data_IF_052534851098
#
_entry.id   IF_052534851098
#
_cell.length_a   1.000
_cell.length_b   1.000
_cell.length_c   1.000
_cell.angle_alpha   90.00
_cell.angle_beta   90.00
_cell.angle_gamma   90.00
#
_symmetry.space_group_name_H-M   'P 1'
#
loop_
_entity.id
_entity.type
_entity.pdbx_description
1 polymer ?
#
# COMPACT_ATOMS: atom_id res chain seq x y z
N UNK A 1 -45.94 34.32 -12.87
CA UNK A 1 -45.97 33.52 -14.34
C UNK A 1 -44.55 33.00 -14.41
N UNK A 2 -44.87 31.96 -14.87
CA UNK A 2 -43.57 30.64 -15.34
C UNK A 2 -43.65 30.86 -16.93
N UNK A 3 -42.31 31.75 -16.99
CA UNK A 3 -42.00 31.60 -18.63
C UNK A 3 -41.88 30.26 -18.82
N UNK A 4 -42.82 29.22 -19.98
CA UNK A 4 -42.59 28.03 -20.28
C UNK A 4 -41.63 28.48 -21.66
N UNK A 5 -40.53 28.09 -21.12
CA UNK A 5 -39.26 27.95 -22.68
C UNK A 5 -39.42 26.76 -22.68
N UNK A 6 -40.17 27.20 -24.62
CA UNK A 6 -40.16 26.20 -25.72
C UNK A 6 -38.95 25.66 -25.91
N UNK A 7 -39.14 23.99 -25.77
CA UNK A 7 -38.50 23.09 -26.26
C UNK A 7 -36.63 23.56 -27.10
N UNK A 8 -37.53 24.35 -28.41
CA UNK A 8 -36.73 24.74 -29.57
C UNK A 8 -35.41 25.71 -28.81
N UNK A 9 -36.31 26.77 -27.92
CA UNK A 9 -35.64 28.08 -27.89
C UNK A 9 -34.49 27.82 -26.80
N UNK A 10 -35.04 26.70 -25.71
CA UNK A 10 -33.81 26.30 -24.99
C UNK A 10 -32.70 25.95 -25.47
N UNK A 11 -32.90 24.84 -26.75
CA UNK A 11 -31.82 24.27 -27.28
C UNK A 11 -31.10 25.23 -28.24
N UNK A 12 -31.60 25.97 -28.65
CA UNK A 12 -31.06 27.41 -29.53
C UNK A 12 -30.15 27.77 -27.85
N UNK A 13 -30.66 28.42 -26.95
CA UNK A 13 -29.58 29.07 -25.83
C UNK A 13 -28.43 27.93 -25.35
N UNK A 14 -28.61 26.89 -25.51
CA UNK A 14 -27.80 25.87 -24.65
C UNK A 14 -26.65 25.29 -25.80
N UNK A 15 -26.77 25.85 -27.05
CA UNK A 15 -25.88 25.84 -28.30
C UNK A 15 -25.06 26.74 -28.38
N UNK A 16 -25.96 27.96 -28.18
CA UNK A 16 -25.42 29.40 -28.34
C UNK A 16 -24.09 29.71 -27.34
N UNK A 17 -24.51 28.67 -26.20
CA UNK A 17 -23.16 28.61 -25.01
C UNK A 17 -22.78 27.43 -25.43
N UNK A 18 -22.41 26.62 -25.76
CA UNK A 18 -21.63 25.92 -26.59
C UNK A 18 -19.94 26.00 -26.66
N UNK A 19 -19.35 25.50 -25.54
CA UNK A 19 -18.04 25.80 -24.95
C UNK A 19 -17.36 24.94 -25.38
N UNK A 20 -15.72 25.41 -25.96
CA UNK A 20 -15.01 24.32 -26.84
C UNK A 20 -14.68 23.42 -26.16
N UNK A 21 -14.19 22.08 -26.61
CA UNK A 21 -13.79 21.16 -26.01
C UNK A 21 -12.99 21.31 -24.72
N UNK A 22 -12.05 22.12 -25.07
CA UNK A 22 -11.50 22.68 -23.98
C UNK A 22 -11.74 23.49 -22.69
N UNK A 23 -12.75 24.08 -22.73
CA UNK A 23 -13.54 24.89 -21.68
C UNK A 23 -14.53 23.76 -21.07
N UNK A 24 -15.17 22.80 -21.62
CA UNK A 24 -16.45 21.84 -21.06
C UNK A 24 -15.20 20.73 -20.26
N UNK A 25 -13.83 20.57 -20.70
CA UNK A 25 -12.90 19.95 -19.80
C UNK A 25 -12.61 20.93 -18.32
N UNK A 26 -12.44 22.13 -18.53
CA UNK A 26 -11.97 23.16 -17.24
C UNK A 26 -13.62 23.12 -16.45
N UNK A 27 -14.72 22.91 -17.16
CA UNK A 27 -15.72 23.17 -16.25
C UNK A 27 -16.14 22.18 -15.70
N UNK A 28 -15.99 20.94 -16.09
CA UNK A 28 -15.95 19.87 -15.37
C UNK A 28 -15.21 19.36 -14.38
N UNK A 29 -13.83 19.59 -14.26
CA UNK A 29 -13.45 19.75 -13.21
C UNK A 29 -13.65 20.72 -12.21
N UNK A 30 -14.06 22.17 -12.32
CA UNK A 30 -14.93 22.70 -10.82
C UNK A 30 -16.40 22.10 -10.93
N UNK A 31 -16.76 21.50 -11.59
CA UNK A 31 -18.10 20.73 -11.09
C UNK A 31 -17.86 19.75 -10.30
N UNK A 32 -16.41 19.15 -10.42
CA UNK A 32 -16.45 17.92 -9.61
C UNK A 32 -14.99 18.50 -8.48
N UNK A 33 -14.94 19.38 -8.17
CA UNK A 33 -14.32 20.03 -7.21
C UNK A 33 -15.45 20.36 -5.89
N UNK A 34 -16.69 21.04 -6.70
CA UNK A 34 -17.71 21.37 -5.95
C UNK A 34 -18.48 20.04 -5.44
N UNK A 35 -18.36 19.17 -6.51
CA UNK A 35 -18.60 17.68 -5.64
C UNK A 35 -18.20 17.41 -4.35
N UNK A 36 -16.72 17.36 -4.82
CA UNK A 36 -15.84 16.58 -3.55
C UNK A 36 -16.11 17.33 -2.00
N UNK A 37 -15.95 18.92 -2.44
CA UNK A 37 -16.32 19.64 -1.42
C UNK A 37 -17.53 19.60 -0.63
N UNK A 38 -18.57 19.51 -1.59
CA UNK A 38 -20.11 18.89 -1.11
C UNK A 38 -20.14 17.52 0.07
N UNK A 39 -19.21 16.31 -0.83
CA UNK A 39 -18.78 15.10 -0.10
C UNK A 39 -18.23 15.14 0.83
N UNK A 40 -16.87 15.66 1.47
CA UNK A 40 -15.99 16.51 2.53
C UNK A 40 -17.63 16.82 3.79
N UNK A 41 -17.88 17.81 3.30
CA UNK A 41 -18.95 18.73 4.79
C UNK A 41 -19.63 17.15 4.71
N UNK A 42 -20.47 16.74 4.35
CA UNK A 42 -21.63 15.53 4.59
C UNK A 42 -20.51 14.44 5.86
N UNK A 43 -19.32 13.93 5.16
CA UNK A 43 -18.41 13.09 6.07
C UNK A 43 -18.05 13.90 7.11
N UNK A 44 -17.81 15.12 7.60
CA UNK A 44 -17.57 16.36 8.18
C UNK A 44 -18.50 16.05 9.28
N UNK A 45 -20.19 16.34 8.64
CA UNK A 45 -21.00 16.24 9.39
C UNK A 45 -21.78 15.13 10.64
N UNK A 46 -21.37 14.06 9.28
CA UNK A 46 -21.55 12.95 10.15
C UNK A 46 -20.65 12.43 11.14
N UNK A 47 -19.53 12.59 11.07
CA UNK A 47 -18.32 12.19 11.60
C UNK A 47 -18.81 12.94 13.53
N UNK A 48 -19.19 14.77 12.94
CA UNK A 48 -18.99 15.57 13.85
C UNK A 48 -20.61 14.75 14.94
N UNK A 49 -21.82 14.55 14.46
CA UNK A 49 -22.94 13.44 14.92
C UNK A 49 -22.46 12.25 15.56
N UNK A 50 -21.88 11.69 15.18
CA UNK A 50 -21.58 10.44 15.71
C UNK A 50 -20.84 11.02 16.67
N UNK A 51 -19.73 11.57 16.38
CA UNK A 51 -18.71 11.69 18.22
C UNK A 51 -19.62 12.54 19.26
N UNK A 52 -20.81 13.40 18.82
CA UNK A 52 -21.99 13.56 19.90
C UNK A 52 -22.82 12.82 20.23
N UNK A 53 -22.72 11.90 19.89
CA UNK A 53 -23.47 10.55 20.33
C UNK A 53 -23.10 9.63 21.50
N UNK A 54 -23.85 9.88 22.68
CA UNK A 54 -23.06 8.84 23.58
C UNK A 54 -23.36 7.75 23.95
N UNK A 55 -23.02 7.00 22.33
CA UNK A 55 -23.36 5.39 22.61
C UNK A 55 -22.10 4.91 23.08
N UNK A 56 -22.32 4.39 24.14
CA UNK A 56 -21.21 3.29 24.29
C UNK A 56 -20.61 2.09 23.83
N UNK A 57 -21.36 1.82 22.85
CA UNK A 57 -21.08 0.77 21.78
C UNK A 57 -20.30 1.25 20.67
N UNK A 58 -19.91 2.59 20.48
CA UNK A 58 -19.29 3.22 19.36
C UNK A 58 -18.46 3.90 20.08
N UNK A 59 -16.87 2.78 19.68
CA UNK A 59 -15.65 3.45 20.29
C UNK A 59 -15.18 4.92 19.37
N UNK A 60 -14.58 5.82 19.75
CA UNK A 60 -14.20 6.48 19.29
C UNK A 60 -13.15 5.80 17.89
N UNK A 61 -12.34 5.07 18.40
CA UNK A 61 -11.22 4.53 17.09
C UNK A 61 -12.27 4.10 15.96
N UNK A 62 -13.36 3.44 16.53
CA UNK A 62 -14.37 3.20 15.34
C UNK A 62 -15.15 4.19 14.39
N UNK A 63 -14.96 5.58 14.88
CA UNK A 63 -15.56 6.44 14.45
C UNK A 63 -14.17 7.22 13.37
N UNK A 64 -13.00 6.88 13.66
CA UNK A 64 -11.88 7.30 13.16
C UNK A 64 -12.01 6.56 11.80
N UNK A 65 -11.68 5.24 11.89
CA UNK A 65 -11.70 4.07 11.13
C UNK A 65 -13.13 4.35 9.84
N UNK A 66 -14.01 4.62 10.47
CA UNK A 66 -15.24 5.05 9.47
C UNK A 66 -15.16 6.44 8.59
N UNK A 67 -14.34 7.27 9.03
CA UNK A 67 -14.10 8.41 8.53
C UNK A 67 -12.96 8.24 7.29
N UNK A 68 -12.19 7.47 7.99
CA UNK A 68 -11.09 6.85 7.23
C UNK A 68 -11.76 6.53 5.59
N UNK A 69 -12.39 5.77 5.62
CA UNK A 69 -12.76 4.50 4.92
C UNK A 69 -13.74 5.53 3.87
N UNK A 70 -14.88 6.37 4.46
CA UNK A 70 -15.81 7.52 3.69
C UNK A 70 -14.33 8.50 2.49
N UNK A 71 -13.38 8.94 3.58
CA UNK A 71 -12.41 10.00 2.57
C UNK A 71 -11.97 8.93 1.91
N UNK A 72 -11.43 7.80 1.67
CA UNK A 72 -10.48 6.72 1.30
C UNK A 72 -11.62 6.67 -0.61
N UNK A 73 -13.20 6.39 0.10
CA UNK A 73 -13.59 5.74 -1.01
C UNK A 73 -14.08 7.49 -1.75
N UNK A 74 -14.02 8.68 -1.28
CA UNK A 74 -14.19 9.71 -1.81
C UNK A 74 -12.80 10.25 -2.94
N UNK A 75 -11.91 9.99 -2.63
CA UNK A 75 -10.73 10.25 -2.72
C UNK A 75 -10.10 9.04 -3.91
N UNK A 76 -10.72 7.80 -3.83
CA UNK A 76 -10.63 6.52 -4.84
C UNK A 76 -11.70 7.29 -6.05
N UNK A 77 -13.00 7.60 -5.77
CA UNK A 77 -13.86 8.02 -6.98
C UNK A 77 -13.38 9.15 -7.40
N UNK A 78 -12.30 10.72 -7.06
CA UNK A 78 -11.86 11.16 -7.73
C UNK A 78 -10.59 10.97 -8.45
N UNK A 79 -10.15 9.65 -8.90
CA UNK A 79 -9.44 9.60 -9.94
C UNK A 79 -10.16 9.13 -10.91
N UNK A 80 -11.00 9.81 -11.37
CA UNK A 80 -11.44 9.74 -12.93
C UNK A 80 -10.50 9.60 -13.92
N UNK A 81 -9.39 9.17 -13.85
CA UNK A 81 -8.28 8.47 -14.48
C UNK A 81 -9.36 7.28 -15.22
N UNK A 82 -9.86 7.37 -16.68
CA UNK A 82 -10.37 6.41 -17.25
C UNK A 82 -9.53 5.33 -17.11
N UNK A 83 -10.49 3.73 -16.47
CA UNK A 83 -9.66 2.55 -16.44
C UNK A 83 -9.29 2.00 -17.90
N UNK A 84 -10.16 3.09 -18.73
CA UNK A 84 -10.21 1.81 -20.10
C UNK A 84 -8.85 2.89 -20.83
N UNK A 85 -7.70 2.28 -21.13
CA UNK A 85 -6.76 2.76 -22.15
C UNK A 85 -7.01 1.82 -23.16
N UNK A 86 -6.91 2.63 -24.17
CA UNK A 86 -6.62 2.09 -24.95
C UNK A 86 -5.57 1.08 -25.65
N UNK A 87 -5.44 0.18 -26.62
CA UNK A 87 -4.84 -0.94 -27.01
C UNK A 87 -3.34 -0.11 -27.39
N UNK A 88 -3.55 0.71 -28.11
CA UNK A 88 -2.44 1.58 -28.42
C UNK A 88 -1.49 2.06 -27.90
N UNK A 89 -2.14 1.96 -26.65
CA UNK A 89 -1.33 2.88 -25.14
C UNK A 89 -0.81 1.88 -24.05
N UNK A 90 -1.46 0.82 -24.24
CA UNK A 90 -1.34 -0.51 -23.55
C UNK A 90 -0.07 -0.90 -24.43
N UNK A 91 0.18 -1.38 -25.35
CA UNK A 91 1.33 -1.29 -26.46
C UNK A 91 2.34 -0.68 -25.90
N UNK A 92 2.35 0.58 -26.25
CA UNK A 92 3.20 1.26 -26.14
C UNK A 92 3.50 1.60 -24.59
N UNK A 93 3.34 1.05 -23.03
CA UNK A 93 3.85 0.86 -22.04
C UNK A 93 4.61 -0.58 -22.28
N UNK A 94 4.17 -1.33 -22.87
CA UNK A 94 4.38 -3.15 -23.16
C UNK A 94 5.86 -3.10 -23.53
N UNK A 95 5.80 -2.50 -25.00
CA UNK A 95 7.23 -2.23 -25.28
C UNK A 95 8.20 -1.08 -24.98
N UNK A 96 7.89 -0.22 -24.01
CA UNK A 96 9.03 0.17 -23.08
C UNK A 96 8.93 -0.82 -21.73
N UNK A 97 8.17 -1.79 -21.30
CA UNK A 97 8.68 -2.28 -20.29
C UNK A 97 9.88 -3.16 -20.61
N UNK A 98 9.58 -3.94 -22.45
CA UNK A 98 10.06 -4.89 -22.62
C UNK A 98 11.97 -4.61 -22.83
N UNK A 99 11.44 -3.03 -23.67
CA UNK A 99 12.93 -2.14 -24.13
C UNK A 99 13.69 -2.13 -22.56
N UNK A 100 13.31 -2.22 -21.39
CA UNK A 100 13.71 -1.90 -20.43
C UNK A 100 14.71 -3.02 -19.89
N UNK A 101 13.87 -4.12 -19.61
CA UNK A 101 14.38 -5.42 -19.59
C UNK A 101 14.96 -6.20 -20.31
N UNK A 102 15.29 -5.59 -21.68
CA UNK A 102 16.12 -6.49 -22.55
C UNK A 102 17.62 -5.44 -22.89
N UNK A 103 17.63 -4.24 -21.90
CA UNK A 103 18.83 -3.53 -21.68
C UNK A 103 19.22 -3.80 -20.51
N UNK A 104 18.13 -4.53 -19.04
CA UNK A 104 19.26 -4.65 -17.85
C UNK A 104 19.85 -6.41 -18.25
N UNK A 105 21.11 -5.89 -17.93
CA UNK A 105 21.72 -7.19 -18.14
C UNK A 105 21.91 -8.50 -16.82
N UNK A 106 21.09 -7.98 -15.64
CA UNK A 106 20.73 -8.83 -14.73
C UNK A 106 19.31 -9.88 -14.98
N UNK A 107 18.49 -9.44 -15.90
CA UNK A 107 17.35 -10.32 -16.67
C UNK A 107 16.32 -9.91 -15.24
N UNK A 108 16.54 -8.71 -14.40
CA UNK A 108 15.88 -8.89 -13.46
C UNK A 108 14.49 -7.56 -13.29
N UNK A 109 13.51 -7.28 -13.67
CA UNK A 109 12.66 -5.99 -14.00
C UNK A 109 12.17 -5.39 -13.00
N UNK A 110 11.66 -6.60 -12.16
CA UNK A 110 10.91 -6.22 -10.84
C UNK A 110 11.92 -5.83 -9.47
N UNK A 111 11.72 -5.88 -8.34
CA UNK A 111 12.07 -5.53 -6.57
C UNK A 111 12.76 -7.06 -7.21
N UNK A 112 14.14 -7.26 -6.65
CA UNK A 112 15.16 -8.45 -6.53
C UNK A 112 14.55 -8.80 -5.40
N UNK A 113 14.37 -10.46 -5.31
CA UNK A 113 13.73 -10.76 -3.81
C UNK A 113 15.26 -11.68 -2.75
N UNK A 114 16.42 -11.31 -3.81
CA UNK A 114 18.24 -11.61 -3.10
C UNK A 114 17.52 -13.18 -2.94
N UNK A 115 17.10 -13.89 -3.87
CA UNK A 115 17.34 -15.46 -3.99
C UNK A 115 17.00 -16.11 -5.81
N UNK A 116 18.37 -16.03 -5.72
CA UNK A 116 18.76 -16.39 -7.23
C UNK A 116 17.66 -17.23 -8.28
N UNK A 117 16.96 -18.62 -7.88
CA UNK A 117 16.43 -19.22 -8.19
C UNK A 117 14.68 -18.33 -8.02
N UNK A 118 14.13 -17.99 -6.93
CA UNK A 118 13.06 -17.01 -7.34
C UNK A 118 13.22 -16.11 -8.27
N UNK A 119 14.38 -15.19 -8.31
CA UNK A 119 14.92 -14.01 -9.20
C UNK A 119 14.45 -14.41 -10.30
N UNK A 120 15.27 -15.75 -10.99
CA UNK A 120 14.97 -16.15 -11.79
C UNK A 120 13.75 -16.61 -12.64
N UNK A 121 12.51 -16.72 -11.64
CA UNK A 121 11.63 -17.46 -12.26
C UNK A 121 10.27 -16.55 -12.14
N UNK A 122 10.69 -15.17 -11.56
CA UNK A 122 10.06 -14.50 -11.41
C UNK A 122 10.21 -12.98 -11.94
N UNK A 123 11.35 -13.36 -12.37
CA UNK A 123 11.85 -11.54 -12.97
C UNK A 123 11.87 -10.64 -11.89
N UNK A 124 11.97 -10.97 -10.88
CA UNK A 124 12.01 -10.01 -9.68
C UNK A 124 10.49 -9.82 -9.03
N UNK A 125 9.76 -8.97 -8.25
CA UNK A 125 8.57 -8.78 -7.62
C UNK A 125 8.14 -7.85 -8.77
N UNK A 126 7.50 -7.71 -9.15
CA UNK A 126 6.51 -6.89 -10.35
C UNK A 126 5.62 -5.89 -9.77
N UNK A 127 5.84 -4.54 -10.26
CA UNK A 127 4.57 -4.07 -9.99
C UNK A 127 2.81 -4.34 -9.78
N UNK A 128 2.33 -4.30 -9.49
CA UNK A 128 0.91 -4.36 -8.83
C UNK A 128 0.32 -6.09 -8.46
N UNK A 129 1.70 -7.16 -8.50
CA UNK A 129 1.74 -8.16 -8.30
C UNK A 129 1.51 -8.36 -6.59
N UNK A 130 0.00 -9.62 -6.12
CA UNK A 130 0.62 -9.92 -5.09
C UNK A 130 0.57 -11.42 -4.63
N UNK A 131 1.85 -11.78 -4.18
CA UNK A 131 2.33 -13.13 -4.08
C UNK A 131 1.26 -12.76 -2.11
N UNK A 132 1.50 -14.30 -2.52
CA UNK A 132 1.04 -15.43 -1.07
C UNK A 132 2.14 -16.20 -0.90
N UNK A 133 2.98 -16.48 0.29
CA UNK A 133 3.83 -17.17 0.77
C UNK A 133 2.69 -18.38 1.86
N UNK A 134 2.70 -19.26 1.71
CA UNK A 134 1.98 -20.08 2.68
C UNK A 134 2.74 -21.17 2.90
N UNK A 135 2.51 -21.51 3.99
CA UNK A 135 3.02 -22.43 5.08
C UNK A 135 2.47 -23.22 6.19
N UNK A 136 3.07 -24.42 6.66
CA UNK A 136 2.36 -24.66 8.21
C UNK A 136 3.29 -23.51 9.18
N UNK A 137 3.04 -24.00 10.34
CA UNK A 137 3.48 -23.08 11.40
C UNK A 137 4.94 -23.21 11.58
N UNK A 138 5.98 -22.57 12.02
CA UNK A 138 7.26 -23.06 12.13
C UNK A 138 8.22 -23.51 11.30
N UNK A 139 7.61 -23.09 9.79
CA UNK A 139 7.90 -23.52 8.21
C UNK A 139 9.11 -22.30 7.51
N UNK A 140 9.15 -21.29 8.44
CA UNK A 140 9.97 -20.21 8.29
C UNK A 140 9.34 -19.06 7.21
N UNK A 141 8.42 -18.94 7.43
CA UNK A 141 7.53 -18.04 6.36
C UNK A 141 7.91 -16.41 6.60
N UNK A 142 8.36 -16.29 8.09
CA UNK A 142 8.12 -15.19 8.73
C UNK A 142 9.88 -15.05 8.18
N UNK A 143 10.89 -15.63 8.21
CA UNK A 143 12.14 -15.66 8.01
C UNK A 143 12.35 -15.48 6.71
N UNK A 144 11.82 -15.83 5.55
CA UNK A 144 11.77 -15.84 3.97
C UNK A 144 11.02 -14.33 3.18
N UNK A 145 10.24 -13.96 4.58
CA UNK A 145 9.52 -12.98 4.17
C UNK A 145 10.29 -11.83 4.61
N UNK A 146 11.24 -11.90 5.78
CA UNK A 146 11.88 -11.01 6.37
C UNK A 146 13.39 -10.70 5.35
N UNK A 147 14.15 -11.96 4.73
CA UNK A 147 14.85 -11.92 4.03
C UNK A 147 14.97 -11.09 2.74
N UNK A 148 13.16 -11.76 2.10
CA UNK A 148 13.36 -10.96 0.94
C UNK A 148 12.86 -9.39 0.83
N UNK A 149 12.54 -9.07 1.96
CA UNK A 149 12.24 -7.55 2.70
C UNK A 149 13.20 -6.52 2.94
N UNK A 150 14.47 -7.59 3.73
CA UNK A 150 16.16 -7.07 3.69
C UNK A 150 16.91 -6.86 2.40
N UNK A 151 16.83 -8.14 1.92
CA UNK A 151 17.73 -8.26 0.60
C UNK A 151 16.73 -6.55 -0.98
N UNK A 152 15.51 -6.77 -0.88
CA UNK A 152 15.21 -5.49 -1.62
C UNK A 152 15.09 -4.16 -0.96
N UNK A 153 15.26 -3.57 0.07
CA UNK A 153 15.68 -2.83 0.84
C UNK A 153 17.42 -2.26 0.42
N UNK A 154 18.05 -3.49 0.58
CA UNK A 154 19.19 -2.82 0.10
C UNK A 154 19.84 -3.06 -1.45
N UNK A 155 18.66 -3.30 -1.83
CA UNK A 155 18.59 -3.06 -3.63
C UNK A 155 18.89 -2.37 -3.85
N UNK A 156 17.31 -1.75 -3.65
CA UNK A 156 16.97 -0.20 -3.69
C UNK A 156 18.40 1.02 -3.13
N UNK A 157 18.26 0.70 -1.98
CA UNK A 157 19.38 1.15 -1.49
C UNK A 157 20.68 2.03 -2.45
N UNK A 158 21.07 0.55 -2.80
CA UNK A 158 22.36 0.50 -3.86
C UNK A 158 22.14 1.31 -5.25
N UNK A 159 20.75 1.11 -6.08
CA UNK A 159 19.86 1.69 -6.73
C UNK A 159 20.16 2.91 -6.78
N UNK A 160 19.98 3.97 -5.42
CA UNK A 160 19.93 5.27 -5.47
C UNK A 160 18.71 6.11 -5.63
N UNK A 161 17.34 4.81 -5.86
CA UNK A 161 16.09 5.39 -6.46
C UNK A 161 15.47 5.64 -5.25
N UNK A 162 14.85 6.75 -4.93
CA UNK A 162 14.02 7.41 -3.66
C UNK A 162 12.87 6.07 -4.04
N UNK A 163 12.76 4.92 -3.27
CA UNK A 163 12.03 4.44 -2.88
C UNK A 163 12.32 2.94 -1.46
N UNK A 164 11.28 2.73 -0.89
CA UNK A 164 11.15 1.86 -0.76
C UNK A 164 10.66 0.30 0.14
N UNK A 165 10.74 -0.22 1.28
CA UNK A 165 10.03 -1.42 1.82
C UNK A 165 9.53 -1.04 2.71
N UNK A 166 8.03 -1.62 2.95
CA UNK A 166 7.04 -1.49 4.02
C UNK A 166 6.66 -3.14 4.95
N UNK A 167 7.11 -3.38 5.70
CA UNK A 167 6.49 -4.74 6.72
C UNK A 167 5.49 -4.00 7.56
N UNK A 168 4.82 -4.76 7.85
CA UNK A 168 3.68 -4.75 8.21
C UNK A 168 3.87 -6.24 9.06
N UNK A 169 4.49 -6.26 10.38
CA UNK A 169 4.33 -7.32 11.15
C UNK A 169 3.24 -7.40 12.66
N UNK A 170 2.30 -8.36 11.75
CA UNK A 170 1.23 -8.14 13.03
C UNK A 170 1.64 -9.24 14.13
N UNK A 171 2.72 -10.24 14.03
CA UNK A 171 2.74 -10.88 14.91
C UNK A 171 4.31 -11.08 15.98
N UNK A 172 5.32 -9.79 15.26
CA UNK A 172 6.49 -9.95 15.84
C UNK A 172 6.23 -8.48 16.18
N UNK A 173 7.11 -7.97 17.17
CA UNK A 173 7.42 -6.35 17.15
C UNK A 173 8.61 -6.28 16.62
N UNK A 174 9.02 -4.87 16.68
CA UNK A 174 9.41 -4.35 15.86
C UNK A 174 11.15 -4.87 16.09
N UNK A 175 11.70 -4.38 17.42
CA UNK A 175 12.29 -5.00 17.86
C UNK A 175 13.43 -7.00 17.93
N UNK A 176 12.14 -7.69 17.59
CA UNK A 176 12.40 -9.05 17.19
C UNK A 176 12.82 -9.04 16.01
N UNK A 177 12.18 -8.28 14.93
CA UNK A 177 11.86 -8.81 13.47
C UNK A 177 13.51 -7.68 13.12
N UNK A 178 13.97 -6.84 13.99
CA UNK A 178 15.44 -6.05 13.71
C UNK A 178 16.63 -6.64 14.43
N UNK A 179 16.20 -7.46 15.63
CA UNK A 179 16.93 -8.38 16.17
C UNK A 179 17.42 -9.79 15.43
N UNK A 180 16.26 -10.49 14.33
CA UNK A 180 16.18 -11.35 13.14
C UNK A 180 17.20 -10.56 12.12
N UNK A 181 17.03 -9.72 11.50
CA UNK A 181 17.51 -9.28 10.62
C UNK A 181 19.56 -8.59 11.38
N UNK A 182 19.37 -8.50 12.63
CA UNK A 182 20.83 -7.81 12.56
C UNK A 182 21.53 -9.67 13.09
N UNK A 183 20.46 -10.47 13.75
CA UNK A 183 21.46 -12.06 14.04
C UNK A 183 21.86 -12.71 12.51
N UNK A 184 20.55 -12.56 11.40
CA UNK A 184 21.12 -12.93 10.47
C UNK A 184 22.56 -12.31 9.62
N UNK A 185 22.84 -11.18 9.59
CA UNK A 185 23.98 -10.24 9.05
C UNK A 185 24.72 -10.22 9.75
N UNK A 186 25.13 -9.80 10.87
CA UNK A 186 26.18 -10.29 11.95
C UNK A 186 26.66 -12.09 12.07
N UNK A 187 26.09 -12.75 11.61
CA UNK A 187 26.09 -13.93 11.88
C UNK A 187 26.33 -14.62 13.78
N UNK A 188 25.37 -14.23 14.39
CA UNK A 188 25.08 -14.39 15.70
C UNK A 188 23.84 -15.20 15.90
N UNK A 189 24.26 -15.89 16.51
CA UNK A 189 22.57 -16.73 17.53
C UNK A 189 21.68 -15.97 17.90
N UNK A 190 20.73 -15.33 17.08
CA UNK A 190 19.52 -14.43 18.00
C UNK A 190 18.71 -14.98 18.88
N UNK A 191 19.09 -16.46 19.45
CA UNK A 191 19.21 -16.74 20.96
C UNK A 191 19.77 -16.38 21.78
N UNK A 192 21.19 -16.24 21.56
CA UNK A 192 22.83 -15.85 22.63
C UNK A 192 22.36 -14.38 22.35
N UNK A 193 21.92 -13.86 21.50
CA UNK A 193 22.23 -12.35 21.80
C UNK A 193 20.75 -11.78 23.00
N UNK A 194 19.70 -12.99 22.47
CA UNK A 194 18.05 -12.50 23.49
C UNK A 194 18.99 -12.74 24.66
N UNK A 195 19.69 -13.67 25.00
CA UNK A 195 20.00 -14.61 26.34
C UNK A 195 21.83 -13.64 26.99
N UNK A 196 21.89 -12.42 26.36
CA UNK A 196 23.23 -12.07 26.86
C UNK A 196 24.35 -12.92 26.51
N UNK A 197 24.27 -13.64 25.86
CA UNK A 197 25.36 -14.89 25.41
C UNK A 197 26.47 -14.39 24.61
N UNK A 198 27.04 -13.52 23.77
CA UNK A 198 27.73 -13.31 23.42
C UNK A 198 28.76 -12.77 23.59
N UNK A 199 29.79 -12.82 23.11
CA UNK A 199 31.56 -12.30 23.67
C UNK A 199 31.49 -10.63 23.48
N UNK A 200 32.70 -9.98 23.93
CA UNK A 200 32.42 -8.79 23.38
C UNK A 200 33.01 -8.61 21.94
N UNK A 201 33.88 -9.28 21.13
CA UNK A 201 34.11 -9.18 19.81
C UNK A 201 32.42 -9.42 19.01
N UNK A 202 31.71 -10.52 19.54
CA UNK A 202 30.55 -10.51 18.63
C UNK A 202 29.41 -9.52 19.10
N UNK A 203 29.75 -8.93 20.45
CA UNK A 203 28.80 -7.39 20.14
C UNK A 203 29.33 -6.36 19.66
N UNK A 204 30.80 -6.61 19.64
CA UNK A 204 31.28 -4.92 18.53
C UNK A 204 30.98 -5.24 16.99
N UNK A 205 30.74 -6.93 16.82
CA UNK A 205 30.24 -6.87 15.37
C UNK A 205 29.21 -6.49 15.14
N UNK A 206 28.19 -7.21 16.13
CA UNK A 206 26.89 -6.71 16.30
C UNK A 206 26.13 -5.30 16.20
N UNK A 207 27.37 -4.08 16.69
CA UNK A 207 27.29 -2.71 16.57
C UNK A 207 27.67 -2.01 15.69
N UNK A 208 28.86 -2.58 14.70
CA UNK A 208 29.31 -2.51 13.38
C UNK A 208 28.30 -2.99 12.22
N UNK A 209 27.50 -4.01 12.42
CA UNK A 209 26.53 -4.28 11.68
C UNK A 209 25.40 -3.56 11.61
N UNK A 210 24.90 -3.22 12.72
CA UNK A 210 23.49 -2.31 12.93
C UNK A 210 23.57 -1.14 11.98
N UNK A 211 25.63 -0.18 12.68
CA UNK A 211 25.21 0.78 12.08
C UNK A 211 25.17 0.74 10.45
N UNK A 212 25.80 -0.40 9.38
CA UNK A 212 26.05 -0.78 8.07
C UNK A 212 24.67 -0.22 7.44
N UNK A 213 23.43 -1.13 8.37
CA UNK A 213 22.21 -1.36 8.21
C UNK A 213 21.02 -0.53 8.33
N UNK A 214 21.66 0.43 8.80
CA UNK A 214 21.09 1.19 9.78
C UNK A 214 20.13 2.66 8.69
N UNK A 215 20.54 2.89 7.61
CA UNK A 215 20.27 3.39 6.77
C UNK A 215 19.07 3.07 5.64
N UNK A 216 19.00 1.89 5.94
CA UNK A 216 18.34 0.47 4.74
C UNK A 216 17.07 1.60 4.64
N UNK A 217 16.40 1.63 3.66
CA UNK A 217 15.06 2.06 3.27
C UNK A 217 14.07 0.61 3.55
N UNK A 218 14.19 0.29 4.71
CA UNK A 218 12.65 -0.42 5.13
C UNK A 218 12.24 0.38 6.54
N UNK A 219 11.01 0.42 6.09
CA UNK A 219 9.97 0.86 7.41
C UNK A 219 9.31 -0.56 7.84
N UNK A 220 9.32 -0.78 9.45
CA UNK A 220 8.15 -1.83 10.17
C UNK A 220 7.16 -0.96 10.71
N UNK A 221 6.18 -1.51 10.82
CA UNK A 221 4.97 -1.14 11.00
C UNK A 221 4.34 -2.42 12.28
N UNK A 222 4.28 -2.19 13.58
CA UNK A 222 3.93 -3.25 14.33
C UNK A 222 2.64 -3.16 14.93
N UNK A 223 1.52 -2.91 14.32
CA UNK A 223 0.14 -2.40 14.60
C UNK A 223 -0.76 -3.58 14.46
N UNK A 224 -0.81 -4.11 15.88
CA UNK A 224 -1.60 -4.97 15.57
C UNK A 224 -3.14 -5.15 14.81
N UNK A 225 -3.87 -6.12 14.55
CA UNK A 225 -5.06 -6.16 13.97
C UNK A 225 -5.01 -5.14 13.00
N UNK A 226 -4.17 -4.40 12.41
CA UNK A 226 -4.53 -3.44 11.05
C UNK A 226 -6.00 -3.73 10.22
N UNK A 227 -6.61 -2.80 10.00
CA UNK A 227 -7.60 -3.14 9.01
C UNK A 227 -6.62 -2.68 7.65
N UNK A 228 -7.16 -3.29 6.12
CA UNK A 228 -6.87 -3.06 4.93
C UNK A 228 -6.62 -1.56 4.70
N UNK A 229 -7.56 -0.94 5.25
CA UNK A 229 -8.22 0.92 5.06
C UNK A 229 -7.15 1.64 5.88
N UNK A 230 -6.66 1.41 6.64
CA UNK A 230 -5.63 1.97 7.64
C UNK A 230 -3.90 1.63 7.03
N UNK A 231 -4.09 0.27 6.85
CA UNK A 231 -3.00 -0.16 6.15
C UNK A 231 -2.38 0.30 4.31
N UNK A 232 -3.67 0.57 3.66
CA UNK A 232 -3.83 1.33 2.73
C UNK A 232 -3.14 3.17 3.02
N UNK A 233 -3.81 3.72 3.54
CA UNK A 233 -3.58 4.93 4.27
C UNK A 233 -2.13 4.89 4.47
N UNK A 234 -1.59 4.00 5.45
CA UNK A 234 0.35 3.98 5.96
C UNK A 234 0.55 4.26 4.69
N UNK A 235 0.21 2.91 3.61
CA UNK A 235 1.43 2.75 2.53
C UNK A 235 1.41 3.97 1.77
N UNK A 236 0.25 4.55 1.12
CA UNK A 236 0.18 5.62 0.27
C UNK A 236 0.82 6.72 0.93
N UNK A 237 0.87 7.20 2.50
CA UNK A 237 1.64 8.15 3.00
C UNK A 237 3.72 7.50 3.40
N UNK A 238 3.60 6.53 3.26
CA UNK A 238 5.15 6.24 3.09
C UNK A 238 5.68 6.37 1.34
N UNK A 239 4.29 6.45 0.44
CA UNK A 239 5.03 6.14 -0.69
C UNK A 239 4.61 8.11 -1.61
N UNK A 240 4.34 8.96 -1.02
CA UNK A 240 4.24 10.15 -0.94
C UNK A 240 5.42 10.44 -0.74
N UNK A 241 6.41 10.32 1.10
CA UNK A 241 7.20 10.83 1.57
C UNK A 241 8.46 9.86 0.77
N UNK A 242 8.78 8.81 0.98
CA UNK A 242 9.99 8.09 0.33
C UNK A 242 9.94 7.03 -0.80
N UNK A 243 8.74 7.37 -1.33
CA UNK A 243 8.59 6.31 -2.37
C UNK A 243 7.94 4.90 -1.41
N UNK A 244 7.66 3.55 -2.25
CA UNK A 244 7.32 2.54 -1.51
C UNK A 244 7.51 0.95 -2.91
N UNK A 245 7.90 0.64 -3.27
CA UNK A 245 8.01 -0.46 -4.01
C UNK A 245 7.70 -2.06 -3.78
N UNK A 246 7.77 -2.25 -2.50
CA UNK A 246 7.26 -3.36 -1.70
C UNK A 246 6.67 -3.37 -0.45
N UNK A 247 5.23 -3.67 -0.10
CA UNK A 247 4.41 -4.07 1.44
C UNK A 247 4.86 -5.75 1.59
N UNK A 248 5.41 -5.93 2.64
CA UNK A 248 5.26 -6.97 2.92
C UNK A 248 4.20 -7.26 4.39
N UNK A 249 3.31 -8.04 4.14
CA UNK A 249 2.42 -8.27 5.35
C UNK A 249 2.59 -9.72 6.13
N UNK A 250 3.17 -9.48 7.52
CA UNK A 250 2.90 -10.74 8.18
C UNK A 250 2.34 -11.44 9.37
N UNK A 251 1.28 -11.57 9.17
CA UNK A 251 0.45 -12.35 8.36
C UNK A 251 -0.69 -11.99 8.13
N UNK A 252 -1.77 -12.18 7.15
CA UNK A 252 -3.14 -11.70 6.68
C UNK A 252 -4.30 -12.23 7.57
N UNK A 253 -4.23 -13.07 8.41
CA UNK A 253 -4.89 -13.59 9.24
C UNK A 253 -5.20 -13.27 10.50
N UNK A 254 -4.32 -12.33 10.85
CA UNK A 254 -3.97 -11.06 11.95
C UNK A 254 -4.62 -9.62 11.52
N UNK A 255 -4.96 -9.52 10.20
CA UNK A 255 -5.16 -8.21 9.80
C UNK A 255 -7.23 -8.12 10.15
N UNK A 256 -7.72 -7.07 10.29
CA UNK A 256 -9.33 -7.22 10.36
C UNK A 256 -9.66 -6.73 9.26
N UNK A 257 -10.29 -8.13 9.35
CA UNK A 257 -11.40 -7.49 7.70
C UNK A 257 -12.67 -6.31 8.64
N UNK A 258 -13.34 -5.33 7.58
CA UNK A 258 -13.59 -4.55 7.81
C UNK A 258 -15.27 -4.46 8.10
N UNK A 259 -15.81 -6.01 7.65
CA UNK A 259 -17.38 -6.37 7.72
C UNK A 259 -17.17 -7.59 8.76
N UNK A 260 -17.92 -7.97 10.02
CA UNK A 260 -17.90 -9.18 10.83
C UNK A 260 -19.22 -9.71 9.43
N UNK A 261 -18.44 -11.27 9.24
CA UNK A 261 -19.43 -11.91 8.39
C UNK A 261 -19.47 -13.13 8.96
N UNK A 262 -21.15 -13.66 9.63
CA UNK A 262 -21.51 -14.12 10.11
C UNK A 262 -21.41 -15.84 9.28
N UNK A 263 -20.72 -15.82 7.91
CA UNK A 263 -20.33 -17.05 7.42
C UNK A 263 -18.93 -17.42 7.41
N UNK A 264 -18.51 -16.62 8.44
CA UNK A 264 -16.96 -17.36 8.77
C UNK A 264 -15.46 -16.66 8.36
N UNK A 265 -14.81 -17.39 8.23
CA UNK A 265 -13.19 -16.85 8.31
C UNK A 265 -12.46 -16.59 6.81
N UNK A 266 -13.16 -17.41 5.51
CA UNK A 266 -12.73 -17.13 4.43
C UNK A 266 -13.20 -15.98 3.77
N UNK A 267 -14.26 -15.69 3.73
CA UNK A 267 -15.08 -14.26 3.58
C UNK A 267 -14.05 -12.83 3.92
N UNK A 268 -14.18 -12.84 5.02
CA UNK A 268 -12.94 -12.17 5.97
C UNK A 268 -11.46 -12.03 4.88
N UNK A 269 -10.88 -13.16 4.51
CA UNK A 269 -9.58 -13.19 4.20
C UNK A 269 -9.83 -12.90 2.75
N UNK A 270 -10.93 -13.21 1.88
CA UNK A 270 -11.04 -12.96 0.75
C UNK A 270 -11.42 -11.32 0.44
N UNK A 271 -11.95 -10.53 1.33
CA UNK A 271 -12.04 -9.12 1.58
C UNK A 271 -10.23 -8.47 2.10
N UNK A 272 -9.98 -8.85 2.47
CA UNK A 272 -8.57 -8.97 2.61
C UNK A 272 -7.76 -8.96 1.50
N UNK A 273 -7.35 -9.80 0.94
CA UNK A 273 -6.92 -10.09 -0.18
C UNK A 273 -7.24 -9.79 -1.36
N UNK A 274 -8.62 -9.64 -1.56
CA UNK A 274 -9.03 -8.20 -2.31
C UNK A 274 -8.48 -6.87 -2.47
N UNK A 275 -8.73 -5.94 -0.95
CA UNK A 275 -8.60 -5.09 -0.85
C UNK A 275 -6.83 -5.43 -1.11
N UNK A 276 -6.21 -5.89 -0.32
CA UNK A 276 -4.61 -6.05 -0.91
C UNK A 276 -4.38 -6.26 -2.23
N UNK A 277 -4.77 -6.58 -2.88
CA UNK A 277 -4.73 -6.66 -4.70
C UNK A 277 -5.06 -5.39 -5.23
N UNK A 278 -6.12 -4.53 -4.47
CA UNK A 278 -6.29 -3.20 -5.52
C UNK A 278 -5.03 -2.12 -4.42
N UNK A 279 -4.67 -2.92 -3.56
CA UNK A 279 -3.63 -1.91 -2.84
C UNK A 279 -2.17 -1.91 -3.79
N UNK A 280 -1.95 -2.99 -4.48
CA UNK A 280 -0.91 -3.48 -5.16
C UNK A 280 -1.37 -2.42 -6.44
N UNK A 281 -2.58 -2.52 -7.06
CA UNK A 281 -2.17 -1.51 -8.52
C UNK A 281 -2.80 -0.53 -8.41
#
# INVERSE_FOLDING_TARGET
EKDEINVPEYLVKVTKFSTSSRQTIEYSKIIYDMFVRRELIKISENTIDTAKQNDLNISGQSIIESSEKRLFDLAEKGSFNSSLIKFDEAMKLTIEMASNAYKNEEGIVGVPTGLRDLDDRLGGLHNSDLLIIAGRPSMGKTALATNIAFNAAQKLQESGKKSSVAFFSLEMSSEQLSTRILAEQSRIKSNDIRRGRITDEQFDKFIETSKNISELPLYIDETPAISIAALSNRARRIKRIYGLDLIVVDYIQLMRAVHSFKDGRVQEISEITQGLKALAK
#
